data_IF_362449273436
#
_entry.id   IF_362449273436
#
_cell.length_a   1.000
_cell.length_b   1.000
_cell.length_c   1.000
_cell.angle_alpha   90.00
_cell.angle_beta   90.00
_cell.angle_gamma   90.00
#
_symmetry.space_group_name_H-M   'P 1'
#
loop_
_entity.id
_entity.type
_entity.pdbx_description
1 polymer ?
#
# COMPACT_ATOMS: atom_id res chain seq x y z
N UNK A 1 15.45 -70.97 -17.78
CA UNK A 1 16.52 -70.05 -16.71
C UNK A 1 16.92 -68.83 -18.05
N UNK A 2 16.60 -67.77 -17.00
CA UNK A 2 16.87 -66.20 -17.86
C UNK A 2 17.99 -65.95 -17.48
N UNK A 3 18.62 -64.81 -17.87
CA UNK A 3 17.56 -63.61 -18.34
C UNK A 3 18.42 -62.84 -20.04
N UNK A 4 18.00 -62.16 -20.82
CA UNK A 4 18.91 -60.79 -21.16
C UNK A 4 18.78 -59.65 -21.04
N UNK A 5 18.70 -58.59 -21.04
CA UNK A 5 17.83 -57.23 -20.61
C UNK A 5 18.20 -56.34 -21.85
N UNK A 6 16.74 -54.95 -21.65
CA UNK A 6 16.68 -54.13 -22.05
C UNK A 6 17.51 -52.39 -21.73
N UNK A 7 18.24 -52.24 -22.79
CA UNK A 7 19.25 -51.00 -22.56
C UNK A 7 18.85 -49.93 -23.20
N UNK A 8 17.56 -49.54 -23.37
CA UNK A 8 17.24 -48.29 -23.43
C UNK A 8 18.00 -46.98 -23.13
N UNK A 9 18.83 -46.19 -23.84
CA UNK A 9 19.12 -44.82 -23.30
C UNK A 9 18.68 -43.85 -22.60
N UNK A 10 19.25 -43.19 -21.87
CA UNK A 10 17.93 -42.24 -21.25
C UNK A 10 19.20 -41.20 -20.67
N UNK A 11 19.42 -40.40 -21.07
CA UNK A 11 20.23 -38.76 -20.49
C UNK A 11 20.40 -38.47 -19.36
N UNK A 12 21.46 -38.29 -18.55
CA UNK A 12 21.41 -38.02 -17.05
C UNK A 12 21.21 -36.44 -17.18
N UNK A 13 20.39 -36.01 -16.36
CA UNK A 13 20.15 -34.62 -16.06
C UNK A 13 20.99 -34.89 -14.85
N UNK A 14 21.89 -33.54 -14.09
CA UNK A 14 22.54 -33.45 -13.09
C UNK A 14 21.45 -33.04 -11.76
N UNK A 15 21.03 -33.44 -10.49
CA UNK A 15 20.46 -33.50 -9.95
C UNK A 15 20.30 -31.23 -9.17
N UNK A 16 18.30 -31.56 -9.21
CA UNK A 16 18.09 -30.40 -8.69
C UNK A 16 18.87 -29.93 -7.24
N UNK A 17 19.28 -28.74 -7.59
CA UNK A 17 19.82 -27.96 -6.26
C UNK A 17 18.78 -27.49 -5.98
N UNK A 18 18.46 -28.02 -4.53
CA UNK A 18 17.27 -27.56 -3.64
C UNK A 18 17.58 -25.36 -3.35
N UNK A 19 16.47 -24.80 -3.94
CA UNK A 19 16.37 -23.79 -3.54
C UNK A 19 14.97 -23.78 -2.72
N UNK A 20 15.75 -24.12 -1.69
CA UNK A 20 14.54 -23.58 -0.77
C UNK A 20 14.38 -22.27 -0.63
N UNK A 21 13.20 -21.69 -1.15
CA UNK A 21 12.86 -20.22 -1.22
C UNK A 21 12.24 -20.55 -0.15
N UNK A 22 12.64 -19.29 1.04
CA UNK A 22 11.70 -19.59 2.19
C UNK A 22 10.73 -18.33 1.72
N UNK A 23 9.45 -18.31 1.41
CA UNK A 23 8.03 -18.03 1.58
C UNK A 23 8.01 -17.48 3.12
N UNK A 24 7.53 -15.86 3.29
CA UNK A 24 7.88 -15.50 4.67
C UNK A 24 6.50 -16.05 5.30
N UNK A 25 6.50 -17.74 5.97
CA UNK A 25 4.66 -17.73 6.65
C UNK A 25 4.61 -16.83 8.08
N UNK A 26 5.73 -16.07 8.39
CA UNK A 26 5.38 -15.33 9.43
C UNK A 26 4.25 -14.35 8.79
N UNK A 27 4.06 -13.73 8.04
CA UNK A 27 3.01 -12.84 7.51
C UNK A 27 1.37 -13.16 7.97
N UNK A 28 1.59 -14.23 7.77
CA UNK A 28 -0.34 -14.69 8.06
C UNK A 28 -0.52 -14.96 9.17
N UNK A 29 0.54 -15.26 10.02
CA UNK A 29 0.00 -15.20 11.53
C UNK A 29 0.16 -14.26 12.59
N UNK A 30 0.19 -12.94 11.85
CA UNK A 30 0.03 -11.94 12.48
C UNK A 30 -1.55 -10.91 12.69
N UNK A 31 -2.56 -11.86 11.73
CA UNK A 31 -3.55 -11.38 11.24
C UNK A 31 -5.03 -11.57 12.36
N UNK A 32 -4.53 -12.43 13.33
CA UNK A 32 -5.79 -13.04 13.73
C UNK A 32 -5.48 -14.02 15.78
N UNK A 33 -4.74 -13.11 16.52
CA UNK A 33 -4.48 -13.02 17.63
C UNK A 33 -4.37 -12.59 18.94
N UNK A 34 -5.14 -12.27 19.54
CA UNK A 34 -5.18 -12.17 21.23
C UNK A 34 -6.64 -11.04 21.84
N UNK A 35 -6.97 -10.14 21.11
CA UNK A 35 -7.71 -9.28 21.54
C UNK A 35 -9.00 -9.56 21.26
N UNK A 36 -9.48 -10.86 20.54
CA UNK A 36 -11.23 -10.57 19.96
C UNK A 36 -11.86 -11.49 20.84
N UNK A 37 -11.27 -12.30 21.59
CA UNK A 37 -11.91 -13.63 22.74
C UNK A 37 -13.02 -12.91 23.60
N UNK A 38 -12.86 -11.81 23.79
CA UNK A 38 -13.53 -10.89 24.76
C UNK A 38 -14.76 -10.12 24.13
N UNK A 39 -14.55 -9.42 23.16
CA UNK A 39 -15.17 -8.47 22.75
C UNK A 39 -16.38 -9.48 21.81
N UNK A 40 -15.97 -10.75 21.08
CA UNK A 40 -16.78 -12.02 20.84
C UNK A 40 -18.27 -12.52 21.49
N UNK A 41 -17.90 -12.06 23.11
CA UNK A 41 -19.12 -12.52 23.80
C UNK A 41 -19.26 -11.34 24.20
N UNK A 42 -19.14 -10.09 23.85
CA UNK A 42 -20.48 -9.06 23.87
C UNK A 42 -21.80 -8.91 23.01
N UNK A 43 -22.70 -9.12 23.26
CA UNK A 43 -23.93 -9.45 22.41
C UNK A 43 -23.97 -8.11 21.46
N UNK A 44 -23.18 -6.60 21.99
CA UNK A 44 -23.52 -5.83 21.23
C UNK A 44 -22.77 -5.74 19.62
N UNK A 45 -21.53 -6.21 20.39
CA UNK A 45 -20.70 -6.64 18.80
C UNK A 45 -21.15 -7.89 18.09
N UNK A 46 -21.68 -8.76 18.83
CA UNK A 46 -22.05 -9.46 17.86
C UNK A 46 -23.32 -9.67 17.33
N UNK A 47 -23.92 -8.17 17.43
CA UNK A 47 -25.38 -8.09 16.61
C UNK A 47 -24.70 -6.75 15.68
N UNK A 48 -23.59 -5.98 15.96
CA UNK A 48 -22.69 -5.55 14.99
C UNK A 48 -22.07 -6.20 13.39
N UNK A 49 -21.30 -7.04 14.48
CA UNK A 49 -20.55 -8.13 13.21
C UNK A 49 -21.44 -9.00 12.37
N UNK A 50 -22.77 -8.98 13.08
CA UNK A 50 -23.82 -9.73 11.69
C UNK A 50 -24.48 -8.68 10.99
N UNK A 51 -24.50 -7.27 11.60
CA UNK A 51 -24.97 -6.34 10.40
C UNK A 51 -23.86 -6.36 9.40
N UNK A 52 -22.40 -6.29 9.55
CA UNK A 52 -21.40 -5.72 8.70
C UNK A 52 -21.71 -7.50 7.43
N UNK A 53 -21.73 -8.78 8.17
CA UNK A 53 -21.51 -9.77 7.61
C UNK A 53 -23.12 -9.60 6.88
N UNK A 54 -24.19 -9.30 6.59
CA UNK A 54 -25.46 -8.90 5.75
C UNK A 54 -25.31 -7.77 5.12
N UNK A 55 -24.28 -6.97 5.43
CA UNK A 55 -24.23 -6.21 4.33
C UNK A 55 -22.77 -6.54 2.82
N UNK A 56 -21.74 -7.49 3.63
CA UNK A 56 -20.85 -7.80 2.63
C UNK A 56 -22.01 -8.87 1.73
N UNK A 57 -22.75 -9.76 2.30
CA UNK A 57 -23.16 -10.92 1.31
C UNK A 57 -23.77 -10.30 0.09
N UNK A 58 -24.56 -8.77 0.59
CA UNK A 58 -24.74 -8.18 -0.64
C UNK A 58 -23.92 -8.22 -2.10
N UNK A 59 -22.76 -7.65 -1.57
CA UNK A 59 -21.78 -7.76 -2.48
C UNK A 59 -21.58 -8.83 -3.71
N UNK A 60 -21.88 -9.77 -2.92
CA UNK A 60 -21.81 -11.43 -3.54
C UNK A 60 -23.38 -11.72 -4.49
N UNK A 61 -24.33 -11.14 -3.99
CA UNK A 61 -25.65 -11.53 -4.80
C UNK A 61 -25.85 -10.71 -5.39
N UNK A 62 -25.38 -9.02 -5.69
CA UNK A 62 -26.85 -7.67 -6.25
C UNK A 62 -26.10 -6.82 -6.85
N UNK A 63 -24.67 -7.58 -7.46
CA UNK A 63 -23.82 -6.16 -8.10
C UNK A 63 -23.82 -6.39 -9.49
N UNK A 64 -24.79 -6.19 -10.10
CA UNK A 64 -25.14 -5.99 -11.62
C UNK A 64 -24.62 -4.35 -12.16
N UNK A 65 -24.43 -3.34 -11.68
CA UNK A 65 -24.57 -1.88 -12.06
C UNK A 65 -23.90 -1.48 -10.99
N UNK A 66 -23.02 -0.49 -11.89
CA UNK A 66 -22.59 0.56 -11.10
C UNK A 66 -23.33 1.46 -9.40
N UNK A 67 -24.32 1.25 -9.56
CA UNK A 67 -25.63 2.11 -8.48
C UNK A 67 -25.83 1.05 -7.46
N UNK A 68 -25.19 -0.47 -7.95
CA UNK A 68 -25.40 -1.59 -6.55
C UNK A 68 -24.51 -1.23 -5.95
N UNK A 69 -22.96 -1.15 -6.77
CA UNK A 69 -21.76 -0.88 -5.67
C UNK A 69 -22.42 0.41 -4.54
N UNK A 70 -22.24 1.73 -5.22
CA UNK A 70 -22.61 2.74 -4.06
C UNK A 70 -23.62 1.88 -3.25
N UNK A 71 -24.50 1.39 -3.21
CA UNK A 71 -25.92 0.66 -2.58
C UNK A 71 -25.45 0.41 -1.92
N UNK A 72 -24.71 -0.69 -1.85
CA UNK A 72 -23.44 -1.37 -0.98
C UNK A 72 -22.49 -0.87 -0.12
N UNK A 73 -21.89 0.57 -0.40
CA UNK A 73 -21.27 0.97 -0.26
C UNK A 73 -21.92 1.68 1.15
N UNK A 74 -22.82 2.12 0.87
CA UNK A 74 -23.68 3.05 2.06
C UNK A 74 -24.43 2.00 2.88
N UNK A 75 -24.67 0.87 2.28
CA UNK A 75 -25.20 -0.28 3.52
C UNK A 75 -24.09 -0.87 4.18
N UNK A 76 -22.78 -0.78 3.58
CA UNK A 76 -21.36 -1.25 4.58
C UNK A 76 -21.58 0.23 6.15
N UNK A 77 -21.03 1.45 5.49
CA UNK A 77 -20.91 1.99 5.71
C UNK A 77 -22.01 2.35 7.18
N UNK A 78 -23.43 2.26 6.87
CA UNK A 78 -23.93 2.33 8.14
C UNK A 78 -23.94 1.03 9.04
N UNK A 79 -23.38 -0.01 8.46
CA UNK A 79 -23.00 -1.37 9.36
C UNK A 79 -22.20 -0.80 10.24
N UNK A 80 -21.09 -0.67 9.69
CA UNK A 80 -20.09 -0.20 10.37
C UNK A 80 -20.10 0.83 11.57
N UNK A 81 -20.62 1.99 11.01
CA UNK A 81 -21.29 3.01 12.05
C UNK A 81 -22.03 2.46 12.93
N UNK A 82 -22.85 0.86 13.26
CA UNK A 82 -23.43 0.90 14.17
C UNK A 82 -22.94 -0.16 15.29
N UNK A 83 -21.03 0.24 15.10
CA UNK A 83 -20.30 0.14 16.09
C UNK A 83 -20.65 -0.26 17.85
N UNK A 84 -20.48 -0.60 18.92
CA UNK A 84 -20.52 -0.06 20.02
C UNK A 84 -19.14 0.62 19.97
N UNK A 85 -19.28 1.91 21.17
CA UNK A 85 -18.18 3.14 21.27
C UNK A 85 -16.72 2.66 21.65
N UNK A 86 -16.89 1.55 22.43
CA UNK A 86 -16.07 0.56 23.12
C UNK A 86 -15.30 0.17 22.17
N UNK A 87 -15.81 -0.63 21.22
CA UNK A 87 -15.17 -1.42 20.28
C UNK A 87 -14.02 -0.89 18.81
N UNK A 88 -13.07 -1.11 19.17
CA UNK A 88 -12.26 -0.49 17.25
C UNK A 88 -11.92 -1.48 16.35
N UNK A 89 -12.96 -2.44 16.51
CA UNK A 89 -12.03 -3.41 15.76
C UNK A 89 -13.05 -3.74 14.98
N UNK A 90 -12.92 -3.98 13.59
CA UNK A 90 -13.60 -3.83 12.27
C UNK A 90 -13.83 -5.31 11.92
N UNK A 91 -15.05 -6.05 12.19
CA UNK A 91 -15.67 -7.28 11.83
C UNK A 91 -15.28 -7.66 10.50
N UNK A 92 -14.48 -8.90 10.35
CA UNK A 92 -14.60 -9.86 8.85
C UNK A 92 -13.52 -8.36 8.13
N UNK A 93 -12.11 -7.57 8.68
CA UNK A 93 -11.80 -6.72 8.41
C UNK A 93 -10.89 -7.20 6.46
N UNK A 94 -10.46 -8.55 6.97
CA UNK A 94 -10.19 -8.87 5.39
C UNK A 94 -10.73 -8.85 4.69
N UNK A 95 -12.26 -9.51 4.50
CA UNK A 95 -13.54 -9.14 3.50
C UNK A 95 -13.52 -8.06 3.11
N UNK A 96 -13.67 -6.80 4.24
CA UNK A 96 -14.16 -5.52 3.93
C UNK A 96 -12.85 -4.92 3.09
N UNK A 97 -11.97 -5.12 3.55
CA UNK A 97 -10.78 -4.71 3.01
C UNK A 97 -10.72 -5.28 1.32
N UNK A 98 -11.26 -6.33 1.08
CA UNK A 98 -11.11 -7.23 -0.08
C UNK A 98 -12.36 -6.23 -1.21
N UNK A 99 -13.51 -6.16 -0.67
CA UNK A 99 -14.45 -5.33 -0.82
C UNK A 99 -14.00 -4.31 -1.63
N UNK A 100 -13.40 -3.35 -0.78
CA UNK A 100 -13.44 -1.69 -0.81
C UNK A 100 -12.25 -1.73 -2.09
N UNK A 101 -11.36 -2.93 -1.60
CA UNK A 101 -10.25 -2.89 -3.35
C UNK A 101 -11.06 -3.17 -4.49
N UNK A 102 -12.16 -4.00 -4.82
CA UNK A 102 -12.22 -4.36 -5.66
C UNK A 102 -13.16 -3.20 -6.13
N UNK A 103 -13.54 -2.07 -5.28
CA UNK A 103 -14.25 -1.12 -5.49
C UNK A 103 -13.74 0.01 -6.35
N UNK A 104 -12.44 -0.29 -6.02
CA UNK A 104 -11.31 0.68 -6.39
C UNK A 104 -10.79 -0.15 -7.81
N UNK A 105 -11.73 -0.78 -8.89
CA UNK A 105 -11.65 -0.94 -9.96
C UNK A 105 -11.85 0.34 -11.19
N UNK A 106 -10.25 0.12 -11.84
CA UNK A 106 -10.52 1.47 -12.53
C UNK A 106 -11.68 1.70 -13.80
N UNK A 107 -12.48 0.24 -13.90
CA UNK A 107 -13.33 0.10 -15.06
C UNK A 107 -14.76 0.67 -13.98
N UNK A 108 -14.91 1.08 -13.11
CA UNK A 108 -15.84 1.79 -12.66
C UNK A 108 -16.00 3.15 -12.23
N UNK A 109 -16.92 3.94 -11.95
CA UNK A 109 -17.22 5.38 -12.27
C UNK A 109 -16.73 5.81 -10.89
N UNK A 110 -16.45 7.56 -11.10
CA UNK A 110 -16.07 7.98 -9.64
C UNK A 110 -16.66 8.24 -9.01
N UNK A 111 -17.84 7.96 -8.84
CA UNK A 111 -18.82 8.08 -7.33
C UNK A 111 -18.83 6.66 -6.89
N UNK A 112 -18.48 5.56 -7.40
CA UNK A 112 -18.25 4.49 -6.31
C UNK A 112 -17.03 4.66 -5.71
N UNK A 113 -15.64 5.28 -6.61
CA UNK A 113 -13.99 5.33 -5.87
C UNK A 113 -14.69 6.72 -4.53
N UNK A 114 -15.20 7.15 -5.00
CA UNK A 114 -15.10 8.72 -3.69
C UNK A 114 -15.79 7.69 -2.68
N UNK A 115 -17.06 7.15 -2.87
CA UNK A 115 -17.79 6.62 -1.57
C UNK A 115 -17.04 5.29 -1.15
N UNK A 116 -16.10 4.86 -1.94
CA UNK A 116 -15.11 3.90 -1.36
C UNK A 116 -14.01 4.43 -0.20
N UNK A 117 -13.24 5.16 -1.00
CA UNK A 117 -12.55 6.18 -0.19
C UNK A 117 -13.14 7.18 1.09
N UNK A 118 -14.17 7.19 0.85
CA UNK A 118 -14.90 7.78 2.34
C UNK A 118 -14.97 6.62 3.78
N UNK A 119 -15.58 5.40 3.25
CA UNK A 119 -15.52 3.88 3.85
C UNK A 119 -13.89 3.44 4.23
N UNK A 120 -13.34 3.68 3.23
CA UNK A 120 -12.00 3.42 3.95
C UNK A 120 -11.11 4.70 5.32
N UNK A 121 -11.81 5.85 4.91
CA UNK A 121 -11.58 6.81 5.93
C UNK A 121 -12.19 6.65 7.42
N UNK A 122 -13.53 6.39 7.24
CA UNK A 122 -13.97 5.71 8.40
C UNK A 122 -13.45 4.30 9.30
N UNK A 123 -12.91 3.73 8.09
CA UNK A 123 -12.43 1.99 8.76
C UNK A 123 -11.61 2.47 9.55
N UNK A 124 -10.29 3.84 8.86
CA UNK A 124 -8.77 3.76 9.59
C UNK A 124 -9.34 4.62 10.57
N UNK A 125 -9.90 5.76 11.09
CA UNK A 125 -10.49 6.86 12.36
C UNK A 125 -11.01 5.36 13.03
N UNK A 126 -11.40 4.55 12.95
CA UNK A 126 -11.91 3.58 13.81
C UNK A 126 -10.95 2.65 14.45
N UNK A 127 -10.29 2.17 13.78
CA UNK A 127 -9.01 1.41 13.89
C UNK A 127 -8.03 1.99 14.37
N UNK A 128 -7.65 2.98 14.98
CA UNK A 128 -6.53 4.02 14.87
C UNK A 128 -5.50 3.69 14.22
N UNK A 129 -4.07 4.93 14.67
CA UNK A 129 -2.77 4.27 14.04
C UNK A 129 -2.25 2.83 14.18
N UNK A 130 -2.58 2.84 15.73
CA UNK A 130 -1.60 1.35 15.75
C UNK A 130 -2.96 0.11 14.98
N UNK A 131 -3.73 0.61 15.08
CA UNK A 131 -5.05 -0.87 14.33
C UNK A 131 -4.38 -0.76 12.47
N UNK A 132 -4.12 0.03 12.08
CA UNK A 132 -3.79 0.55 11.01
C UNK A 132 -2.34 0.34 10.42
N UNK A 133 -1.61 0.58 11.56
CA UNK A 133 0.34 0.05 11.48
C UNK A 133 0.36 -1.39 11.49
N UNK A 134 -0.90 -2.58 12.04
CA UNK A 134 -0.76 -3.58 11.83
C UNK A 134 -1.41 -4.12 10.52
N UNK A 135 -2.52 -3.72 10.20
CA UNK A 135 -3.48 -4.00 9.09
C UNK A 135 -3.22 -3.32 7.85
N UNK A 136 -1.59 -2.43 7.63
CA UNK A 136 -1.41 -1.75 6.47
C UNK A 136 -1.08 -2.49 5.23
N UNK A 137 -0.68 -3.77 5.60
CA UNK A 137 -0.85 -4.31 4.14
C UNK A 137 -2.11 -5.40 3.93
N UNK A 138 -3.10 -4.80 4.60
CA UNK A 138 -4.28 -5.49 4.22
C UNK A 138 -4.56 -4.50 3.09
N UNK A 139 -4.37 -3.44 3.57
CA UNK A 139 -4.91 -2.50 3.02
C UNK A 139 -4.70 -1.44 1.64
N UNK A 140 -3.30 -1.47 2.00
CA UNK A 140 -2.50 -0.70 1.30
C UNK A 140 -2.58 -1.10 -0.30
N UNK A 141 -2.28 -2.49 -0.45
CA UNK A 141 -2.70 -3.11 -1.80
C UNK A 141 -3.93 -2.83 -2.73
N UNK A 142 -4.76 -2.25 -2.45
CA UNK A 142 -6.00 -1.93 -2.93
C UNK A 142 -6.22 -0.56 -2.97
N UNK A 143 -4.89 0.47 -2.37
CA UNK A 143 -5.25 2.27 -2.74
C UNK A 143 -4.22 2.25 -3.66
N UNK A 144 -3.23 1.29 -3.96
CA UNK A 144 -1.82 1.60 -4.06
C UNK A 144 -2.00 2.20 -5.94
N UNK A 145 -2.94 1.49 -6.61
CA UNK A 145 -3.03 2.14 -7.94
C UNK A 145 -4.22 3.02 -8.53
N UNK A 146 -4.56 3.55 -7.27
CA UNK A 146 -6.13 4.43 -7.15
C UNK A 146 -5.84 5.66 -8.09
N UNK A 147 -4.38 6.56 -7.91
CA UNK A 147 -3.68 7.49 -8.17
C UNK A 147 -3.62 7.72 -9.55
N UNK A 148 -3.73 6.33 -10.44
CA UNK A 148 -3.04 6.82 -12.04
C UNK A 148 -4.45 6.77 -12.62
N UNK A 149 -5.91 6.66 -12.21
CA UNK A 149 -7.01 6.23 -12.93
C UNK A 149 -7.80 7.55 -12.34
N UNK A 150 -7.45 8.29 -10.93
CA UNK A 150 -8.19 8.64 -10.20
C UNK A 150 -8.87 9.88 -10.63
N UNK A 151 -10.35 10.21 -10.95
CA UNK A 151 -10.93 11.72 -11.77
C UNK A 151 -10.31 12.81 -10.18
N UNK A 152 -10.52 14.17 -11.13
CA UNK A 152 -10.06 15.20 -10.06
C UNK A 152 -11.10 15.21 -8.69
N UNK A 153 -12.06 14.82 -9.03
CA UNK A 153 -13.02 14.62 -7.67
C UNK A 153 -12.11 13.20 -6.80
N UNK A 154 -12.01 12.92 -7.01
CA UNK A 154 -11.38 10.89 -6.47
C UNK A 154 -10.16 11.35 -5.57
N UNK A 155 -9.15 12.14 -6.66
CA UNK A 155 -7.48 12.23 -5.88
C UNK A 155 -7.43 13.38 -4.79
N UNK A 156 -8.15 14.42 -4.94
CA UNK A 156 -8.36 14.68 -3.20
C UNK A 156 -8.93 14.02 -2.23
N UNK A 157 -9.61 13.31 -2.18
CA UNK A 157 -10.03 12.66 -1.52
C UNK A 157 -8.87 11.41 -0.76
N UNK A 158 -8.66 10.89 -2.18
CA UNK A 158 -6.97 10.02 -1.90
C UNK A 158 -5.60 10.68 -1.11
N UNK A 159 -5.40 11.76 -1.29
CA UNK A 159 -4.17 12.13 -0.95
C UNK A 159 -4.71 12.70 0.56
N UNK A 160 -6.33 13.44 1.36
CA UNK A 160 -6.65 13.43 2.05
C UNK A 160 -5.97 12.20 2.82
N UNK A 161 -6.96 11.19 2.58
CA UNK A 161 -6.70 9.86 3.12
C UNK A 161 -5.02 9.05 3.57
N UNK A 162 -3.95 9.89 2.92
CA UNK A 162 -2.62 9.38 2.87
C UNK A 162 -2.28 10.22 4.08
N UNK A 163 -2.29 11.48 3.78
CA UNK A 163 -2.07 12.26 4.80
C UNK A 163 -2.56 12.32 5.95
N UNK A 164 -3.70 11.89 6.60
CA UNK A 164 -4.49 11.66 7.58
C UNK A 164 -3.52 10.54 8.92
N UNK A 165 -4.24 9.34 7.56
CA UNK A 165 -3.91 8.45 8.12
C UNK A 165 -2.29 7.24 8.31
N UNK A 166 -1.92 7.45 7.01
CA UNK A 166 -0.51 6.54 6.62
C UNK A 166 0.61 7.39 7.09
N UNK A 167 0.56 8.47 7.24
CA UNK A 167 2.09 9.55 7.85
C UNK A 167 1.85 9.30 9.20
N UNK A 168 1.35 8.66 9.92
CA UNK A 168 0.99 8.66 11.67
C UNK A 168 1.22 7.44 11.92
N UNK A 169 1.48 6.22 10.25
CA UNK A 169 1.67 5.16 11.38
C UNK A 169 3.15 4.70 11.57
N UNK A 170 3.72 3.75 12.58
CA UNK A 170 5.03 3.33 13.08
C UNK A 170 5.70 3.17 11.36
N UNK A 171 6.90 3.77 11.64
CA UNK A 171 7.81 3.79 10.56
C UNK A 171 8.50 2.52 10.23
N UNK A 172 8.37 1.63 11.27
CA UNK A 172 8.62 -0.25 10.93
C UNK A 172 7.73 -0.57 10.06
N UNK A 173 6.90 -0.49 10.15
CA UNK A 173 5.68 -0.87 9.75
C UNK A 173 5.51 -0.55 7.99
N UNK A 174 5.66 1.22 7.74
CA UNK A 174 5.63 1.84 6.97
C UNK A 174 6.93 2.02 5.62
N UNK A 175 8.10 1.54 6.58
CA UNK A 175 9.34 0.99 5.63
C UNK A 175 9.27 0.20 4.47
N UNK A 176 8.74 -1.34 5.26
CA UNK A 176 8.47 -2.09 4.07
C UNK A 176 7.53 -1.74 3.16
N UNK A 177 6.58 -0.83 3.48
CA UNK A 177 5.63 -0.56 2.23
C UNK A 177 6.23 0.76 1.48
N UNK A 178 7.21 1.38 1.88
CA UNK A 178 7.38 2.81 1.39
C UNK A 178 7.66 2.62 0.00
N UNK A 179 7.97 1.57 -0.84
CA UNK A 179 8.17 1.47 -2.50
C UNK A 179 7.24 1.69 -2.80
N UNK A 180 5.78 0.75 -2.35
CA UNK A 180 4.47 0.90 -3.15
C UNK A 180 3.91 1.93 -2.98
N UNK A 181 4.11 2.75 -1.72
CA UNK A 181 3.47 4.15 -1.27
C UNK A 181 3.97 4.92 -2.62
N UNK A 182 5.50 5.14 -2.67
CA UNK A 182 6.11 6.25 -3.81
C UNK A 182 5.68 5.63 -4.90
N UNK A 183 5.34 4.43 -5.41
CA UNK A 183 5.14 3.95 -6.68
C UNK A 183 3.06 4.45 -6.84
N UNK A 184 2.41 4.36 -5.60
CA UNK A 184 1.06 5.00 -5.81
C UNK A 184 1.10 6.74 -6.10
N UNK A 185 2.23 7.26 -5.29
CA UNK A 185 2.14 8.62 -5.41
C UNK A 185 2.81 9.64 -7.16
N UNK A 186 3.21 8.40 -7.58
CA UNK A 186 4.02 8.90 -8.67
C UNK A 186 3.66 9.39 -9.90
N UNK A 187 2.16 8.76 -10.15
CA UNK A 187 0.95 9.78 -10.55
C UNK A 187 0.63 11.18 -10.81
N UNK A 188 1.09 11.66 -9.52
CA UNK A 188 0.25 13.00 -9.10
C UNK A 188 1.97 13.70 -9.26
N UNK A 189 3.34 13.22 -9.53
CA UNK A 189 4.08 14.04 -10.06
C UNK A 189 4.34 14.00 -11.79
N UNK A 190 3.79 13.39 -12.52
CA UNK A 190 3.89 13.41 -13.82
C UNK A 190 3.44 14.57 -14.51
N UNK A 191 2.52 15.39 -14.21
CA UNK A 191 2.12 16.77 -14.58
C UNK A 191 2.24 17.81 -13.81
N UNK A 192 3.26 18.83 -13.66
CA UNK A 192 3.64 19.98 -13.32
C UNK A 192 2.68 21.18 -12.96
N UNK A 193 1.88 21.29 -13.96
CA UNK A 193 0.61 22.02 -14.33
C UNK A 193 -0.34 21.41 -13.21
N UNK A 194 -0.56 20.18 -13.14
CA UNK A 194 -1.53 19.74 -12.23
C UNK A 194 -1.80 20.59 -10.96
N UNK A 195 -2.59 20.60 -10.41
CA UNK A 195 -3.49 21.38 -9.10
C UNK A 195 -2.78 20.42 -7.64
N UNK A 196 -2.92 19.28 -8.21
CA UNK A 196 -2.59 18.04 -6.92
C UNK A 196 -0.80 17.91 -6.78
N UNK A 197 0.27 18.52 -8.13
CA UNK A 197 1.46 18.34 -8.20
C UNK A 197 2.02 18.93 -6.93
N UNK A 198 1.71 19.54 -6.17
CA UNK A 198 2.81 20.74 -5.37
C UNK A 198 2.21 19.69 -3.71
N UNK A 199 0.81 19.42 -4.16
CA UNK A 199 0.44 18.74 -2.54
C UNK A 199 1.11 17.20 -2.75
N UNK A 200 0.83 16.15 -3.76
CA UNK A 200 1.82 15.18 -3.68
C UNK A 200 3.10 15.23 -3.63
N UNK A 201 3.95 16.34 -4.18
CA UNK A 201 5.55 16.73 -3.93
C UNK A 201 5.61 16.36 -2.34
N UNK A 202 4.63 17.69 -1.86
CA UNK A 202 4.61 17.16 -0.06
C UNK A 202 4.62 16.34 0.21
N UNK A 203 3.21 15.21 0.07
CA UNK A 203 3.08 14.58 1.02
C UNK A 203 4.11 13.21 0.59
N UNK A 204 5.03 13.62 -0.53
CA UNK A 204 6.04 12.16 -0.42
C UNK A 204 7.17 12.69 0.08
N UNK A 205 7.87 14.62 0.56
CA UNK A 205 8.56 14.60 1.40
C UNK A 205 8.29 14.27 3.29
N UNK A 206 6.94 14.29 3.37
CA UNK A 206 6.47 14.04 4.96
C UNK A 206 6.56 12.55 4.66
N UNK A 207 6.61 11.64 3.42
CA UNK A 207 6.95 10.05 3.81
C UNK A 207 8.39 10.18 4.10
N UNK A 208 8.80 10.52 3.19
CA UNK A 208 10.71 10.62 3.66
C UNK A 208 11.13 11.48 5.22
N UNK A 209 9.98 12.06 5.73
CA UNK A 209 10.57 12.52 7.02
C UNK A 209 9.77 11.01 7.87
N UNK A 210 8.25 10.88 7.64
CA UNK A 210 8.02 9.77 8.26
C UNK A 210 8.91 8.53 8.83
N UNK A 211 9.52 7.97 7.56
CA UNK A 211 10.11 6.81 7.66
C UNK A 211 11.91 7.10 8.52
N UNK A 212 12.33 8.65 8.45
CA UNK A 212 13.68 8.69 8.87
C UNK A 212 14.08 8.14 10.47
N UNK A 213 14.82 7.43 10.65
CA UNK A 213 15.66 6.63 11.57
C UNK A 213 15.51 7.57 12.87
N UNK A 214 15.38 7.49 14.08
CA UNK A 214 15.75 8.53 15.06
C UNK A 214 16.97 9.22 15.64
N UNK A 215 18.05 8.38 15.14
CA UNK A 215 19.52 8.70 15.18
C UNK A 215 20.03 9.85 13.85
N UNK A 216 19.02 10.09 13.07
CA UNK A 216 19.67 10.74 11.93
C UNK A 216 19.64 11.71 12.42
N UNK A 217 20.83 12.25 11.90
CA UNK A 217 21.88 13.96 12.04
C UNK A 217 21.31 14.63 10.95
N UNK A 218 20.71 15.81 10.98
CA UNK A 218 20.08 16.76 9.31
C UNK A 218 21.55 17.34 8.98
N UNK A 219 21.67 17.21 7.61
CA UNK A 219 22.81 17.20 6.86
C UNK A 219 22.00 18.97 6.00
N UNK A 220 20.77 19.46 5.85
CA UNK A 220 20.32 20.55 5.35
C UNK A 220 18.59 20.44 5.99
N UNK A 221 18.08 22.14 5.40
CA UNK A 221 16.67 22.38 5.93
C UNK A 221 15.85 21.40 5.68
N UNK A 222 15.88 20.18 4.68
CA UNK A 222 14.82 19.23 4.16
C UNK A 222 15.76 17.47 4.25
N UNK A 223 17.08 17.66 4.64
CA UNK A 223 17.73 16.39 4.22
C UNK A 223 18.49 15.91 5.96
N UNK A 224 18.59 14.26 5.80
CA UNK A 224 19.25 14.15 7.08
C UNK A 224 20.14 12.29 6.44
N UNK A 225 21.04 12.11 7.42
CA UNK A 225 21.63 10.79 6.85
C UNK A 225 20.60 10.05 6.62
N UNK A 226 19.77 9.27 7.27
CA UNK A 226 18.69 8.09 6.90
C UNK A 226 17.80 8.80 6.31
N UNK A 227 18.03 9.49 5.05
CA UNK A 227 16.85 9.58 4.18
C UNK A 227 17.19 8.61 2.95
N UNK A 228 18.49 8.13 3.42
CA UNK A 228 18.91 7.12 2.29
C UNK A 228 18.17 6.03 1.90
N UNK A 229 17.42 5.10 2.43
CA UNK A 229 16.16 4.15 2.02
C UNK A 229 15.47 4.59 1.14
N UNK A 230 15.00 6.26 1.94
CA UNK A 230 13.76 6.65 0.86
C UNK A 230 14.27 6.81 -0.66
N UNK A 231 15.39 7.02 -0.44
CA UNK A 231 15.83 7.56 -2.19
C UNK A 231 16.21 6.45 -2.82
N UNK A 232 16.54 5.39 -2.30
CA UNK A 232 16.95 3.20 -2.56
C UNK A 232 15.62 3.45 -3.16
N UNK A 233 13.95 3.29 -2.70
CA UNK A 233 12.86 2.97 -2.53
C UNK A 233 12.38 3.82 -3.98
N UNK A 234 12.77 5.02 -4.13
CA UNK A 234 12.24 6.41 -5.05
C UNK A 234 13.03 5.75 -6.12
N UNK A 235 13.94 5.75 -6.45
CA UNK A 235 15.12 5.83 -7.57
C UNK A 235 15.67 4.25 -8.02
N UNK A 236 14.59 3.05 -7.84
CA UNK A 236 14.48 1.89 -8.13
C UNK A 236 16.45 1.48 -9.04
N UNK A 237 16.78 0.70 -8.51
CA UNK A 237 18.79 0.62 -8.98
C UNK A 237 19.21 1.63 -9.37
N UNK A 238 20.73 1.95 -8.21
CA UNK A 238 21.15 3.20 -8.92
C UNK A 238 21.81 3.53 -9.99
N UNK A 239 21.78 1.73 -10.84
CA UNK A 239 22.24 1.65 -12.20
C UNK A 239 21.20 2.84 -13.61
N UNK A 240 20.07 2.63 -13.04
CA UNK A 240 18.88 3.36 -13.99
C UNK A 240 18.96 4.85 -13.91
N UNK A 241 19.26 5.09 -12.55
CA UNK A 241 19.28 6.21 -11.92
C UNK A 241 19.85 7.35 -12.88
N UNK A 242 21.07 6.55 -13.10
CA UNK A 242 22.54 7.36 -13.82
C UNK A 242 21.86 7.69 -15.03
N UNK A 243 21.79 6.55 -15.65
CA UNK A 243 20.97 6.11 -16.93
C UNK A 243 19.99 7.46 -17.60
N UNK A 244 18.64 7.74 -16.36
CA UNK A 244 17.58 8.74 -16.62
C UNK A 244 18.41 10.02 -16.24
N UNK A 245 19.62 9.75 -16.18
CA UNK A 245 20.11 11.68 -15.85
C UNK A 245 20.90 12.01 -16.80
N UNK A 246 21.43 10.83 -18.10
CA UNK A 246 21.91 10.81 -19.03
C UNK A 246 21.02 10.66 -20.48
N UNK A 247 20.27 9.77 -20.20
CA UNK A 247 19.11 10.07 -21.11
C UNK A 247 18.03 10.81 -21.02
N UNK A 248 17.65 11.77 -21.75
CA UNK A 248 16.35 12.34 -22.31
C UNK A 248 16.15 13.39 -21.14
N UNK A 249 15.73 14.69 -21.87
CA UNK A 249 14.96 16.21 -21.37
C UNK A 249 13.10 15.93 -21.17
N UNK A 250 12.51 14.24 -20.62
CA UNK A 250 11.40 14.28 -20.80
C UNK A 250 11.10 13.74 -19.18
N UNK A 251 11.73 13.39 -17.91
CA UNK A 251 11.09 13.16 -16.41
C UNK A 251 10.64 14.36 -16.31
N UNK A 252 10.12 14.75 -16.00
CA UNK A 252 8.61 15.75 -15.09
C UNK A 252 9.34 16.59 -13.91
N UNK A 253 10.14 17.94 -13.92
CA UNK A 253 10.66 18.59 -13.31
C UNK A 253 10.81 18.52 -11.56
N UNK A 254 9.45 17.40 -11.02
CA UNK A 254 9.46 17.79 -10.08
C UNK A 254 9.93 15.91 -9.58
N UNK A 255 10.49 14.96 -10.24
CA UNK A 255 11.78 14.19 -10.49
C UNK A 255 12.68 14.97 -10.48
N UNK A 256 13.04 15.55 -11.42
CA UNK A 256 14.15 16.14 -11.34
C UNK A 256 14.96 16.91 -10.07
N UNK A 257 13.64 17.41 -9.51
CA UNK A 257 14.26 18.37 -8.34
C UNK A 257 14.29 17.10 -6.86
N UNK A 258 13.33 15.92 -7.09
CA UNK A 258 13.39 14.84 -6.13
C UNK A 258 15.44 14.24 -6.33
N UNK A 259 15.81 14.19 -7.89
CA UNK A 259 16.81 13.65 -8.10
C UNK A 259 18.15 14.70 -7.48
N UNK A 260 18.15 15.57 -7.35
CA UNK A 260 19.06 16.52 -7.16
C UNK A 260 18.88 16.42 -5.57
N UNK A 261 17.75 16.62 -5.03
CA UNK A 261 17.84 16.40 -3.22
C UNK A 261 18.42 15.20 -2.96
N UNK A 262 18.47 13.76 -3.89
CA UNK A 262 19.18 12.65 -3.44
C UNK A 262 20.54 12.61 -3.85
N UNK A 263 21.17 13.57 -4.69
CA UNK A 263 22.60 13.45 -4.68
C UNK A 263 23.29 14.05 -3.83
N UNK A 264 22.80 15.37 -2.92
CA UNK A 264 23.32 16.13 -1.65
C UNK A 264 22.67 14.45 -0.35
N UNK A 265 22.41 13.66 -0.88
CA UNK A 265 22.76 12.77 0.66
C UNK A 265 23.19 11.97 0.03
N UNK A 266 22.92 11.03 -1.05
CA UNK A 266 24.10 9.58 -1.93
C UNK A 266 25.41 10.51 -2.60
N UNK A 267 26.52 10.89 -1.70
CA UNK A 267 27.41 11.00 -2.53
C UNK A 267 27.86 9.92 -3.04
N UNK A 268 28.35 10.32 -5.12
CA UNK A 268 28.53 9.16 -5.68
C UNK A 268 29.50 8.47 -5.55
N UNK A 269 28.83 7.46 -4.92
CA UNK A 269 30.14 6.14 -5.00
C UNK A 269 31.01 5.73 -6.76
N UNK A 270 31.76 6.41 -7.16
CA UNK A 270 32.07 6.23 -8.30
C UNK A 270 33.42 7.21 -8.42
N UNK A 271 34.66 6.22 -7.83
CA UNK A 271 36.00 5.77 -8.09
C UNK A 271 36.91 4.85 -7.28
N UNK A 272 35.95 3.70 -7.12
CA UNK A 272 36.83 2.14 -7.08
C UNK A 272 36.82 0.95 -7.78
N UNK A 273 35.99 0.97 -8.65
CA UNK A 273 36.01 0.01 -9.53
C UNK A 273 35.74 0.37 -11.49
N UNK A 274 37.15 0.76 -11.75
CA UNK A 274 37.98 0.67 -13.13
C UNK A 274 39.38 0.36 -12.22
N UNK A 275 39.35 -1.20 -12.47
CA UNK A 275 40.55 -1.78 -13.22
C UNK A 275 39.91 -2.58 -14.02
#
# INVERSE_FOLDING_TARGET
MAPDPVSGRRSVSPESSGRDSPIPRQWRSQLGGAPEDHLLKDKSYRRYAAGVDRALSLFETALEEWADYISFLNKLLKALQARPSSATTIPAKALVSKRLSQCLNPSLPSGVHQKTLEVCNYVFSTIGHDGLTRDLPLYLPGLVSTLSFASLSVRSPYLDLLETHFLEVDPRSLRPAMKSIILALLPGLEDETSEDFERTLRLVSSFKEAIRPADSEPLDNHHATGDDYFWQCFFWRPSQAMAAAQVHSRTSRGICRLWEDCRLVVPPQVSQMRR
#
